data_IF_066407947102
#
_entry.id   IF_066407947102
#
_cell.length_a   1.000
_cell.length_b   1.000
_cell.length_c   1.000
_cell.angle_alpha   90.00
_cell.angle_beta   90.00
_cell.angle_gamma   90.00
#
_symmetry.space_group_name_H-M   'P 1'
#
loop_
_entity.id
_entity.type
_entity.pdbx_description
1 polymer ?
#
# COMPACT_ATOMS: atom_id res chain seq x y z
N UNK A 1 -63.25 -57.32 -7.01
CA UNK A 1 -62.67 -56.02 -6.63
C UNK A 1 -61.57 -55.57 -6.75
N UNK A 2 -60.72 -55.58 -8.29
CA UNK A 2 -59.41 -55.39 -8.05
C UNK A 2 -59.23 -53.59 -8.18
N UNK A 3 -58.38 -52.52 -7.36
CA UNK A 3 -58.17 -51.78 -7.48
C UNK A 3 -56.95 -51.76 -8.37
N UNK A 4 -56.75 -50.85 -9.87
CA UNK A 4 -55.47 -50.70 -10.96
C UNK A 4 -55.17 -49.47 -9.87
N UNK A 5 -54.35 -49.46 -9.32
CA UNK A 5 -53.49 -48.35 -9.12
C UNK A 5 -52.59 -47.88 -10.16
N UNK A 6 -52.76 -46.49 -10.45
CA UNK A 6 -52.29 -46.06 -12.16
C UNK A 6 -50.78 -45.54 -11.66
N UNK A 7 -49.77 -46.15 -11.81
CA UNK A 7 -48.80 -45.60 -11.56
C UNK A 7 -48.53 -44.01 -12.83
N UNK A 8 -48.96 -42.63 -12.05
CA UNK A 8 -48.46 -41.67 -12.86
C UNK A 8 -46.94 -41.45 -12.59
N UNK A 9 -46.41 -41.36 -14.07
CA UNK A 9 -45.31 -40.63 -14.88
C UNK A 9 -43.97 -40.30 -14.13
N UNK A 10 -43.02 -40.75 -14.50
CA UNK A 10 -41.79 -40.82 -13.92
C UNK A 10 -40.69 -40.15 -15.42
N UNK A 11 -41.84 -39.27 -16.44
CA UNK A 11 -41.03 -39.28 -17.51
C UNK A 11 -40.85 -37.36 -17.79
N UNK A 12 -40.83 -37.11 -16.87
CA UNK A 12 -40.69 -35.66 -16.72
C UNK A 12 -39.53 -35.19 -16.11
N UNK A 13 -38.61 -35.64 -16.46
CA UNK A 13 -37.00 -34.98 -15.28
C UNK A 13 -35.80 -34.78 -15.64
N UNK A 14 -35.94 -35.50 -17.25
CA UNK A 14 -34.38 -35.46 -17.98
C UNK A 14 -33.90 -33.99 -18.32
N UNK A 15 -35.47 -33.31 -18.84
CA UNK A 15 -34.74 -31.61 -18.97
C UNK A 15 -34.49 -30.79 -17.79
N UNK A 16 -35.20 -31.09 -16.84
CA UNK A 16 -34.58 -30.29 -15.60
C UNK A 16 -33.49 -30.23 -14.49
N UNK A 17 -32.99 -31.56 -15.10
CA UNK A 17 -31.97 -31.97 -14.48
C UNK A 17 -30.60 -31.02 -15.75
N UNK A 18 -30.78 -30.89 -16.26
CA UNK A 18 -29.70 -29.94 -17.68
C UNK A 18 -29.94 -28.51 -17.46
N UNK A 19 -30.95 -27.77 -16.50
CA UNK A 19 -31.32 -26.87 -16.37
C UNK A 19 -30.60 -26.42 -14.81
N UNK A 20 -30.61 -27.21 -14.13
CA UNK A 20 -29.99 -27.01 -12.79
C UNK A 20 -28.72 -27.43 -12.69
N UNK A 21 -27.92 -28.22 -13.64
CA UNK A 21 -26.44 -28.03 -13.52
C UNK A 21 -25.68 -26.58 -14.09
N UNK A 22 -26.93 -26.19 -15.58
CA UNK A 22 -26.78 -24.68 -15.87
C UNK A 22 -26.60 -23.58 -14.74
N UNK A 23 -27.50 -24.04 -14.04
CA UNK A 23 -28.13 -22.80 -12.54
C UNK A 23 -26.94 -23.10 -12.01
N UNK A 24 -26.53 -24.01 -11.64
CA UNK A 24 -25.43 -24.50 -10.53
C UNK A 24 -24.30 -23.46 -10.64
N UNK A 25 -23.81 -23.82 -12.04
CA UNK A 25 -22.67 -23.62 -12.95
C UNK A 25 -22.52 -22.32 -12.70
N UNK A 26 -24.15 -21.53 -13.45
CA UNK A 26 -24.19 -20.14 -13.31
C UNK A 26 -23.50 -19.45 -11.58
N UNK A 27 -24.27 -19.80 -10.55
CA UNK A 27 -24.09 -19.56 -9.36
C UNK A 27 -22.51 -19.72 -8.70
N UNK A 28 -22.23 -20.89 -9.49
CA UNK A 28 -20.62 -21.31 -9.26
C UNK A 28 -19.52 -19.98 -9.94
N UNK A 29 -20.05 -19.66 -11.20
CA UNK A 29 -19.12 -19.16 -11.86
C UNK A 29 -18.79 -17.34 -11.21
N UNK A 30 -20.45 -16.93 -10.95
CA UNK A 30 -20.39 -15.65 -10.17
C UNK A 30 -19.57 -15.58 -9.04
N UNK A 31 -20.04 -16.23 -8.39
CA UNK A 31 -19.13 -16.37 -6.68
C UNK A 31 -18.01 -16.82 -7.05
N UNK A 32 -17.27 -17.56 -8.22
CA UNK A 32 -15.76 -17.29 -8.00
C UNK A 32 -15.26 -16.22 -8.65
N UNK A 33 -15.71 -15.45 -9.70
CA UNK A 33 -15.56 -14.11 -10.21
C UNK A 33 -15.37 -12.90 -8.87
N UNK A 34 -16.36 -12.93 -7.98
CA UNK A 34 -16.58 -12.21 -6.91
C UNK A 34 -15.42 -11.95 -6.32
N UNK A 35 -15.15 -13.61 -5.78
CA UNK A 35 -14.03 -13.19 -5.29
C UNK A 35 -12.27 -13.14 -5.49
N UNK A 36 -12.22 -13.83 -6.83
CA UNK A 36 -11.12 -12.88 -7.70
C UNK A 36 -10.97 -11.56 -7.37
N UNK A 37 -12.09 -11.00 -8.12
CA UNK A 37 -12.64 -9.24 -8.11
C UNK A 37 -11.87 -8.61 -6.30
N UNK A 38 -12.77 -9.79 -5.00
CA UNK A 38 -12.10 -9.19 -4.19
C UNK A 38 -10.97 -9.05 -3.68
N UNK A 39 -10.16 -9.86 -4.12
CA UNK A 39 -8.89 -10.51 -3.82
C UNK A 39 -8.03 -9.37 -4.62
N UNK A 40 -8.27 -9.46 -5.63
CA UNK A 40 -7.35 -8.12 -6.54
C UNK A 40 -7.63 -6.68 -5.84
N UNK A 41 -8.69 -6.08 -5.43
CA UNK A 41 -8.58 -5.26 -4.51
C UNK A 41 -8.17 -4.88 -3.55
N UNK A 42 -7.83 -5.95 -2.95
CA UNK A 42 -7.23 -6.44 -1.37
C UNK A 42 -5.95 -6.50 -1.81
N UNK A 43 -5.28 -7.02 -2.78
CA UNK A 43 -3.55 -7.12 -3.38
C UNK A 43 -3.18 -5.47 -3.54
N UNK A 44 -4.23 -4.90 -4.70
CA UNK A 44 -3.77 -3.60 -4.36
C UNK A 44 -3.51 -2.55 -3.01
N UNK A 45 -4.39 -2.65 -2.27
CA UNK A 45 -4.57 -2.13 -1.12
C UNK A 45 -3.35 -2.65 0.01
N UNK A 46 -2.63 -4.22 0.13
CA UNK A 46 -1.51 -4.12 0.55
C UNK A 46 -0.69 -3.60 -0.13
N UNK A 47 -0.27 -3.26 -1.21
CA UNK A 47 0.60 -2.62 -1.86
C UNK A 47 0.66 -1.23 -1.33
N UNK A 48 -0.24 -0.72 -1.60
CA UNK A 48 -0.07 0.83 -1.09
C UNK A 48 0.41 1.05 0.40
N UNK A 49 -0.30 0.13 1.51
CA UNK A 49 -0.02 -0.03 2.65
C UNK A 49 1.46 -0.29 3.07
N UNK A 50 2.14 -1.41 2.27
CA UNK A 50 3.47 -1.84 2.26
C UNK A 50 4.44 -0.49 1.86
N UNK A 51 3.99 -0.05 0.60
CA UNK A 51 4.76 0.99 0.44
C UNK A 51 4.88 2.19 1.02
N UNK A 52 3.65 2.64 1.90
CA UNK A 52 3.98 3.58 2.64
C UNK A 52 4.54 2.91 4.52
N UNK A 53 4.53 1.70 4.65
CA UNK A 53 5.31 1.29 5.65
C UNK A 53 6.82 1.72 5.22
N UNK A 54 7.45 1.14 4.28
CA UNK A 54 8.39 1.32 4.20
C UNK A 54 8.81 2.68 3.83
N UNK A 55 8.34 3.67 3.02
CA UNK A 55 8.64 5.45 2.74
C UNK A 55 9.13 5.71 4.76
N UNK A 56 7.87 5.74 5.14
CA UNK A 56 7.90 5.62 6.66
C UNK A 56 9.46 5.48 7.45
N UNK A 57 9.52 4.13 7.14
CA UNK A 57 10.77 3.85 7.88
C UNK A 57 11.97 4.43 7.43
N UNK A 58 11.90 4.59 6.08
CA UNK A 58 13.27 5.06 5.66
C UNK A 58 13.13 6.54 5.86
N UNK A 59 12.22 7.04 5.56
CA UNK A 59 12.13 8.83 6.49
C UNK A 59 12.31 8.66 7.83
N UNK A 60 12.21 8.27 9.02
CA UNK A 60 12.51 8.02 10.09
C UNK A 60 13.70 7.70 10.00
N UNK A 61 14.23 6.34 9.42
CA UNK A 61 15.89 6.04 8.96
C UNK A 61 16.66 7.41 8.62
N UNK A 62 16.41 7.96 8.26
CA UNK A 62 17.39 8.57 7.35
C UNK A 62 17.02 10.38 8.43
N UNK A 63 16.34 10.51 9.09
CA UNK A 63 16.36 11.93 9.91
C UNK A 63 17.11 11.27 11.07
N UNK A 64 16.95 9.82 11.76
CA UNK A 64 17.95 9.81 13.12
C UNK A 64 19.27 10.00 12.04
N UNK A 65 19.82 9.26 10.78
CA UNK A 65 21.07 9.24 10.33
C UNK A 65 21.38 11.34 9.98
N UNK A 66 20.30 11.84 9.47
CA UNK A 66 20.41 13.48 9.63
C UNK A 66 20.75 13.99 11.14
N UNK A 67 20.54 13.69 11.89
CA UNK A 67 20.44 13.75 13.44
C UNK A 67 21.78 13.45 13.67
N UNK A 68 21.91 12.28 13.64
CA UNK A 68 23.30 11.83 14.40
C UNK A 68 24.52 11.95 12.95
N UNK A 69 24.74 12.66 12.26
CA UNK A 69 25.50 13.28 11.19
C UNK A 69 26.60 13.94 12.22
N UNK A 70 27.83 14.12 12.20
CA UNK A 70 28.64 15.09 12.28
C UNK A 70 29.67 15.14 11.66
N UNK A 71 30.12 16.14 10.82
CA UNK A 71 30.04 17.77 11.59
C UNK A 71 28.40 18.15 11.06
N UNK A 72 28.06 18.91 11.99
CA UNK A 72 26.85 19.57 11.79
C UNK A 72 26.91 20.54 10.67
N UNK A 73 26.21 20.82 9.55
CA UNK A 73 26.19 21.69 8.26
C UNK A 73 25.03 22.90 8.54
N UNK A 74 25.68 23.59 8.28
CA UNK A 74 24.60 25.04 8.38
C UNK A 74 23.55 25.32 7.11
N UNK A 75 22.45 25.00 7.31
CA UNK A 75 21.83 25.77 6.22
C UNK A 75 21.76 26.57 5.16
N UNK A 76 22.00 26.59 4.06
CA UNK A 76 21.03 25.60 3.04
C UNK A 76 22.17 24.77 3.04
N UNK A 77 21.54 23.18 2.87
CA UNK A 77 22.62 22.00 3.46
C UNK A 77 21.90 20.98 2.77
N UNK A 78 22.48 19.99 2.27
CA UNK A 78 21.88 18.77 1.89
C UNK A 78 22.88 17.49 2.60
N UNK A 79 21.96 16.48 3.59
CA UNK A 79 22.73 15.74 4.25
C UNK A 79 23.15 14.25 3.71
N UNK A 80 23.81 13.20 3.64
CA UNK A 80 24.07 12.36 2.76
C UNK A 80 23.21 11.32 3.35
N UNK A 81 22.42 10.80 2.46
CA UNK A 81 21.08 9.95 2.07
C UNK A 81 21.92 8.43 2.46
N UNK A 82 20.82 8.08 3.14
CA UNK A 82 21.12 6.61 3.21
C UNK A 82 20.83 5.55 2.16
N UNK A 83 21.32 4.48 2.16
CA UNK A 83 21.08 3.12 1.25
C UNK A 83 19.65 3.38 0.96
N UNK A 84 19.31 3.29 -0.19
CA UNK A 84 17.56 3.08 -0.33
C UNK A 84 17.40 1.81 -1.03
N UNK A 85 16.34 1.58 -1.13
CA UNK A 85 15.63 -0.39 -1.58
C UNK A 85 15.42 0.15 -2.95
N UNK A 86 15.36 -0.75 -3.87
CA UNK A 86 15.33 -0.22 -5.59
C UNK A 86 13.91 0.32 -6.05
N UNK A 87 14.13 1.44 -6.19
CA UNK A 87 13.07 2.27 -6.82
C UNK A 87 12.07 3.04 -5.70
N UNK A 88 13.23 3.75 -4.58
CA UNK A 88 13.29 3.99 -4.21
C UNK A 88 14.12 5.37 -3.65
N UNK A 89 14.16 6.98 -3.61
CA UNK A 89 14.58 7.75 -3.74
C UNK A 89 15.09 8.56 -2.21
N UNK A 90 16.04 8.78 -1.64
CA UNK A 90 16.08 9.79 -0.35
C UNK A 90 16.55 10.99 -0.56
N UNK A 91 15.77 12.40 -0.15
CA UNK A 91 16.50 13.30 -0.16
C UNK A 91 16.57 14.07 1.79
N UNK A 92 17.71 14.34 1.69
CA UNK A 92 17.64 15.73 3.53
C UNK A 92 18.07 17.05 3.22
N UNK A 93 17.44 17.48 3.32
CA UNK A 93 17.65 19.31 3.18
C UNK A 93 17.57 20.04 4.47
N UNK A 94 18.57 20.76 4.86
CA UNK A 94 18.39 21.62 5.39
C UNK A 94 18.08 22.90 5.13
N UNK A 95 17.16 23.93 5.75
CA UNK A 95 16.67 25.33 5.46
C UNK A 95 16.44 26.04 6.84
N UNK A 96 17.00 27.31 6.63
CA UNK A 96 16.90 28.24 7.59
C UNK A 96 15.79 28.59 8.03
N UNK A 97 15.73 28.78 9.33
CA UNK A 97 14.35 29.01 9.93
C UNK A 97 14.23 30.59 9.80
N UNK A 98 13.71 30.96 9.29
CA UNK A 98 12.90 33.04 8.92
C UNK A 98 12.54 33.49 10.21
N UNK A 99 13.03 34.27 10.43
CA UNK A 99 12.22 35.26 11.29
C UNK A 99 12.60 34.63 13.07
N UNK A 100 13.39 33.98 13.30
CA UNK A 100 14.31 34.10 14.12
C UNK A 100 15.74 33.96 14.42
N UNK A 101 16.49 34.50 15.14
CA UNK A 101 17.94 34.63 15.17
C UNK A 101 18.85 33.55 15.80
N UNK A 102 18.31 32.35 15.53
CA UNK A 102 19.04 31.20 15.96
C UNK A 102 19.74 30.49 14.94
N UNK A 103 20.94 30.87 14.87
CA UNK A 103 22.22 30.26 13.59
C UNK A 103 22.73 28.99 13.94
N UNK A 104 21.40 28.64 15.30
CA UNK A 104 22.07 27.29 16.07
C UNK A 104 21.27 26.19 15.41
N UNK A 105 20.11 26.41 14.94
CA UNK A 105 18.93 25.49 14.88
C UNK A 105 18.83 25.63 13.51
N UNK A 106 18.23 24.56 12.77
CA UNK A 106 17.59 24.34 11.33
C UNK A 106 16.62 23.47 10.69
N UNK A 107 15.65 23.56 10.05
CA UNK A 107 14.79 22.55 9.60
C UNK A 107 14.89 21.85 8.77
N UNK A 108 14.77 20.56 9.09
CA UNK A 108 15.39 19.07 8.08
C UNK A 108 14.43 18.83 7.22
N UNK A 109 14.09 18.48 6.16
CA UNK A 109 13.37 18.33 5.32
C UNK A 109 13.70 17.03 5.00
N UNK A 110 13.33 15.67 5.21
CA UNK A 110 13.28 14.61 4.26
C UNK A 110 12.25 13.92 3.86
N UNK A 111 13.01 14.02 2.45
CA UNK A 111 11.46 13.59 1.50
C UNK A 111 11.66 11.85 0.70
N UNK A 112 11.04 11.47 0.52
CA UNK A 112 10.95 9.67 0.31
C UNK A 112 10.13 9.95 -1.11
N UNK A 113 10.73 9.23 -2.21
CA UNK A 113 9.93 8.82 -3.69
C UNK A 113 10.31 7.67 -3.45
N UNK A 114 9.35 7.46 -4.80
CA UNK A 114 9.18 5.72 -5.23
C UNK A 114 9.40 6.24 -6.68
N UNK A 115 10.08 5.94 -7.81
CA UNK A 115 10.25 6.77 -8.90
C UNK A 115 10.35 8.12 -8.81
N UNK A 116 9.46 8.91 -9.38
CA UNK A 116 8.92 10.22 -9.46
C UNK A 116 8.42 10.70 -8.84
N UNK A 117 7.40 9.99 -7.97
CA UNK A 117 6.48 10.38 -7.18
C UNK A 117 6.77 10.24 -5.17
N UNK A 118 6.19 11.38 -4.66
CA UNK A 118 6.97 12.09 -3.48
C UNK A 118 5.74 10.88 -2.61
N UNK A 119 6.42 9.83 -2.01
CA UNK A 119 5.33 9.01 -1.13
C UNK A 119 5.13 9.52 0.25
N UNK A 120 6.45 10.05 0.65
CA UNK A 120 6.28 10.70 2.37
C UNK A 120 7.17 11.63 2.46
N UNK A 121 6.91 12.82 3.50
CA UNK A 121 7.67 13.70 3.55
C UNK A 121 7.83 13.51 5.36
N UNK A 122 9.04 14.16 5.87
CA UNK A 122 8.95 14.22 7.32
C UNK A 122 9.93 15.67 7.46
N UNK A 123 9.37 16.25 8.17
CA UNK A 123 10.15 17.22 8.70
C UNK A 123 10.61 17.70 10.70
N UNK A 124 11.71 18.02 10.51
CA UNK A 124 12.43 18.36 12.02
C UNK A 124 13.23 19.12 12.00
N UNK A 125 13.33 19.43 13.49
CA UNK A 125 14.49 20.59 13.78
C UNK A 125 15.72 19.65 14.03
N UNK A 126 17.19 20.45 13.61
CA UNK A 126 18.44 20.01 14.32
C UNK A 126 19.41 21.14 15.16
N UNK A 127 19.51 20.81 15.74
CA UNK A 127 20.52 22.19 16.26
C UNK A 127 22.03 21.66 16.18
N UNK A 128 22.92 22.93 16.29
CA UNK A 128 24.06 23.09 16.49
C UNK A 128 24.72 22.41 17.57
N UNK A 129 25.04 21.03 17.81
CA UNK A 129 25.83 19.63 19.10
C UNK A 129 26.50 19.21 18.87
#
# INVERSE_FOLDING_TARGET
MKRLLTRKGVLSQRGFTLVMIVVALGVMSTTATALVGAMSTGNLGLRVVSNDATAARLAVSQMENTKSYTPYQAAPATYPSIAAPAGYTLTASASEITGYAVSSIEKITVTVQRGNVTVRTLEDYKGNR
#
